data_IF_252048229978
#
_entry.id   IF_252048229978
#
_cell.length_a   1.000
_cell.length_b   1.000
_cell.length_c   1.000
_cell.angle_alpha   90.00
_cell.angle_beta   90.00
_cell.angle_gamma   90.00
#
_symmetry.space_group_name_H-M   'P 1'
#
loop_
_entity.id
_entity.type
_entity.pdbx_description
1 polymer ?
#
# COMPACT_ATOMS: atom_id res chain seq x y z
N UNK A 1 -4.76 1.27 20.43
CA UNK A 1 -4.68 2.71 19.88
C UNK A 1 -3.46 2.19 18.68
N UNK A 2 -2.24 1.61 18.73
CA UNK A 2 -1.40 1.41 17.68
C UNK A 2 -2.20 0.38 16.50
N UNK A 3 -2.61 -0.47 16.56
CA UNK A 3 -3.73 -1.09 15.08
C UNK A 3 -4.49 0.01 14.51
N UNK A 4 -5.02 0.85 14.93
CA UNK A 4 -5.96 1.80 14.38
C UNK A 4 -4.28 2.72 13.33
N UNK A 5 -3.72 3.07 14.17
CA UNK A 5 -2.63 4.11 13.45
C UNK A 5 -1.98 3.44 12.32
N UNK A 6 -1.27 2.01 12.38
CA UNK A 6 -1.66 1.35 11.61
C UNK A 6 -2.32 0.72 10.23
N UNK A 7 -3.43 0.91 10.60
CA UNK A 7 -4.68 0.86 9.55
C UNK A 7 -4.96 1.59 8.98
N UNK A 8 -4.89 2.89 9.42
CA UNK A 8 -4.67 4.16 8.77
C UNK A 8 -3.28 4.05 7.45
N UNK A 9 -2.26 4.02 7.79
CA UNK A 9 -1.00 4.00 7.38
C UNK A 9 -0.97 2.54 5.90
N UNK A 10 -1.76 1.82 6.29
CA UNK A 10 -2.24 1.03 5.48
C UNK A 10 -2.83 1.41 4.17
N UNK A 11 -4.04 2.04 4.27
CA UNK A 11 -4.84 2.93 3.68
C UNK A 11 -4.39 3.82 2.77
N UNK A 12 -3.18 4.77 3.60
CA UNK A 12 -2.62 5.12 2.83
C UNK A 12 -1.75 4.76 1.58
N UNK A 13 -1.14 3.91 1.92
CA UNK A 13 -0.10 3.46 1.45
C UNK A 13 -1.05 2.98 0.02
N UNK A 14 -1.89 2.00 0.02
CA UNK A 14 -2.81 1.63 -1.11
C UNK A 14 -2.96 2.54 -1.81
N UNK A 15 -3.75 4.24 -1.02
CA UNK A 15 -4.05 5.01 -2.23
C UNK A 15 -3.07 5.66 -2.84
N UNK A 16 -1.65 5.79 -2.24
CA UNK A 16 0.00 6.00 -2.69
C UNK A 16 0.02 5.29 -4.00
N UNK A 17 0.20 3.91 -3.49
CA UNK A 17 0.67 2.74 -4.57
C UNK A 17 -0.63 2.89 -5.95
N UNK A 18 -1.71 3.04 -5.83
CA UNK A 18 -2.70 3.33 -6.76
C UNK A 18 -2.45 4.54 -7.46
N UNK A 19 -2.01 5.82 -7.31
CA UNK A 19 -1.89 6.90 -8.06
C UNK A 19 -0.61 6.71 -8.79
N UNK A 20 0.23 5.97 -7.77
CA UNK A 20 1.99 5.99 -8.85
C UNK A 20 1.21 4.36 -9.80
N UNK A 21 0.53 3.81 -9.88
CA UNK A 21 0.27 2.82 -10.96
C UNK A 21 -0.76 3.44 -11.93
N UNK A 22 -1.65 4.50 -11.79
CA UNK A 22 -2.40 5.29 -12.09
C UNK A 22 -1.98 6.53 -13.09
N UNK A 23 -0.85 6.96 -12.72
CA UNK A 23 -0.47 8.55 -13.25
C UNK A 23 0.93 8.08 -13.53
N UNK A 24 1.47 7.15 -13.06
CA UNK A 24 3.35 6.83 -14.00
C UNK A 24 3.65 6.91 -15.67
N UNK A 25 4.25 7.65 -15.91
CA UNK A 25 4.31 7.63 -17.51
C UNK A 25 5.12 6.92 -18.24
N UNK A 26 5.82 5.61 -16.68
CA UNK A 26 7.06 5.08 -17.35
C UNK A 26 6.70 3.69 -16.66
N UNK A 27 6.77 2.54 -17.97
CA UNK A 27 6.52 1.88 -17.22
C UNK A 27 7.15 0.59 -16.30
N UNK A 28 8.55 1.14 -16.16
CA UNK A 28 8.98 0.84 -14.96
C UNK A 28 8.78 1.27 -13.63
N UNK A 29 8.26 2.52 -13.70
CA UNK A 29 7.87 2.88 -12.28
C UNK A 29 6.31 2.38 -11.99
N UNK A 30 5.38 2.02 -13.27
CA UNK A 30 4.23 1.64 -13.05
C UNK A 30 4.24 -0.37 -12.11
N UNK A 31 5.29 -0.82 -12.97
CA UNK A 31 5.88 -1.97 -12.51
C UNK A 31 6.30 -2.69 -10.80
N UNK A 32 6.95 -1.26 -10.33
CA UNK A 32 6.86 -0.86 -9.08
C UNK A 32 6.07 -0.23 -8.27
N UNK A 33 4.94 0.20 -8.56
CA UNK A 33 3.59 0.34 -8.09
C UNK A 33 2.92 -1.11 -8.00
N UNK A 34 2.65 -1.93 -8.89
CA UNK A 34 2.48 -3.35 -8.94
C UNK A 34 2.86 -4.00 -7.73
N UNK A 35 4.48 -3.98 -7.46
CA UNK A 35 4.76 -5.08 -6.66
C UNK A 35 4.39 -4.36 -4.74
N UNK A 36 4.43 -2.64 -5.14
CA UNK A 36 4.43 -2.25 -3.81
C UNK A 36 2.67 -2.27 -3.25
N UNK A 37 2.04 -2.74 -4.09
CA UNK A 37 0.78 -3.02 -3.35
C UNK A 37 0.62 -4.86 -2.99
N UNK A 38 1.22 -5.12 -3.65
CA UNK A 38 1.08 -6.96 -3.14
C UNK A 38 2.01 -6.45 -1.48
N UNK A 39 2.98 -6.06 -1.49
CA UNK A 39 3.48 -5.20 0.09
C UNK A 39 2.75 -4.66 1.29
N UNK A 40 2.06 -3.80 0.55
CA UNK A 40 0.67 -3.24 1.44
C UNK A 40 -0.47 -3.84 1.89
N UNK A 41 -0.74 -5.12 0.63
CA UNK A 41 -1.42 -5.98 0.87
C UNK A 41 -1.06 -6.70 2.49
N UNK A 42 0.16 -7.45 1.89
CA UNK A 42 0.39 -8.05 3.59
C UNK A 42 0.44 -7.10 4.56
N UNK A 43 1.04 -6.01 4.34
CA UNK A 43 1.09 -4.92 5.65
C UNK A 43 0.47 -4.87 6.42
N UNK A 44 -1.09 -4.72 5.81
CA UNK A 44 -2.62 -4.73 6.16
C UNK A 44 -3.23 -5.64 6.95
N UNK A 45 -2.71 -6.87 6.29
CA UNK A 45 -2.67 -8.28 7.00
C UNK A 45 -1.85 -8.34 8.55
N UNK A 46 -1.31 -7.90 8.11
CA UNK A 46 -0.04 -8.16 9.87
C UNK A 46 -0.94 -7.16 10.43
N UNK A 47 -1.33 -5.57 9.80
CA UNK A 47 -2.19 -5.02 10.86
C UNK A 47 -3.29 -5.94 11.73
N UNK A 48 -4.11 -6.32 10.44
CA UNK A 48 -5.39 -6.73 11.58
C UNK A 48 -4.99 -8.23 12.46
N UNK A 49 -3.72 -8.67 12.26
CA UNK A 49 -3.32 -9.78 13.39
C UNK A 49 -3.24 -9.07 14.86
N UNK A 50 -2.57 -7.59 14.61
CA UNK A 50 -2.22 -7.04 16.16
C UNK A 50 -3.25 -6.51 16.50
N UNK A 51 -4.83 -6.51 15.97
CA UNK A 51 -6.02 -6.15 16.47
C UNK A 51 -6.53 -7.25 17.22
#
# INVERSE_FOLDING_TARGET
AVGRKLDFLAQEFNRESNTLCSKSNAAAVTAIGLELKAVVDQFREQVQNLE
#
